data_IF_598865637869
#
_entry.id   IF_598865637869
#
_cell.length_a   1.000
_cell.length_b   1.000
_cell.length_c   1.000
_cell.angle_alpha   90.00
_cell.angle_beta   90.00
_cell.angle_gamma   90.00
#
_symmetry.space_group_name_H-M   'P 1'
#
loop_
_entity.id
_entity.type
_entity.pdbx_description
1 polymer ?
#
# COMPACT_ATOMS: atom_id res chain seq x y z
N UNK A 1 15.87 -0.97 16.29
CA UNK A 1 15.63 -0.50 15.76
C UNK A 1 13.94 -0.33 15.58
N UNK A 2 13.87 1.24 15.03
CA UNK A 2 12.03 1.73 14.77
C UNK A 2 11.54 0.34 13.74
N UNK A 3 10.79 -0.30 14.20
CA UNK A 3 10.40 -0.94 12.30
C UNK A 3 9.52 0.03 11.50
N UNK A 4 9.24 1.42 11.97
CA UNK A 4 8.85 2.35 11.03
C UNK A 4 9.65 2.77 10.19
N UNK A 5 11.50 2.65 10.42
CA UNK A 5 12.26 2.55 9.58
C UNK A 5 12.46 1.46 7.91
N UNK A 6 12.08 0.46 8.75
CA UNK A 6 12.28 -0.94 7.68
C UNK A 6 11.12 -0.64 6.27
N UNK A 7 9.91 -0.56 7.05
CA UNK A 7 8.98 -0.45 6.08
C UNK A 7 8.31 0.66 6.01
N UNK A 8 8.05 1.23 4.52
CA UNK A 8 7.56 2.36 3.75
C UNK A 8 5.84 2.54 4.29
N UNK A 9 5.61 2.79 5.50
CA UNK A 9 3.83 2.51 5.59
C UNK A 9 3.70 1.84 6.94
N UNK A 10 2.36 1.44 7.23
CA UNK A 10 2.12 -0.09 7.98
C UNK A 10 2.48 -1.22 7.63
N UNK A 11 3.11 -1.71 8.66
CA UNK A 11 3.67 -3.41 8.01
C UNK A 11 2.53 -4.08 7.87
N UNK A 12 1.02 -3.61 7.84
CA UNK A 12 -0.42 -4.65 7.05
C UNK A 12 -0.24 -4.60 5.56
N UNK A 13 0.31 -3.56 4.89
CA UNK A 13 0.30 -3.03 3.70
C UNK A 13 1.31 -4.05 2.88
N UNK A 14 2.23 -4.50 3.92
CA UNK A 14 2.55 -5.51 3.21
C UNK A 14 2.82 -6.82 3.24
N UNK A 15 1.34 -7.04 3.82
CA UNK A 15 0.59 -8.73 3.82
C UNK A 15 0.32 -9.27 2.64
N UNK A 16 -0.09 -8.40 1.78
CA UNK A 16 -0.53 -8.75 -0.02
C UNK A 16 0.53 -9.18 -0.78
N UNK A 17 1.71 -9.00 -0.43
CA UNK A 17 2.99 -9.31 -1.24
C UNK A 17 3.37 -11.03 -0.96
N UNK A 18 3.41 -11.27 -0.20
CA UNK A 18 3.50 -13.05 0.00
C UNK A 18 2.29 -13.42 -0.02
N UNK A 19 1.49 -12.92 -0.17
CA UNK A 19 0.07 -13.69 -0.36
C UNK A 19 -0.12 -13.23 -1.40
N UNK A 20 0.21 -12.49 -2.66
CA UNK A 20 0.25 -13.00 -4.36
C UNK A 20 1.18 -13.87 -4.36
N UNK A 21 2.19 -13.99 -3.61
CA UNK A 21 4.04 -14.69 -4.10
C UNK A 21 3.02 -16.15 -3.88
N UNK A 22 2.66 -16.60 -3.04
CA UNK A 22 1.86 -18.06 -2.44
C UNK A 22 0.94 -17.82 -3.83
N UNK A 23 -0.06 -17.05 -4.16
CA UNK A 23 -1.55 -17.46 -5.03
C UNK A 23 -0.34 -17.68 -6.23
N UNK A 24 0.41 -17.18 -6.94
CA UNK A 24 1.25 -17.21 -8.25
C UNK A 24 1.67 -18.67 -8.13
N UNK A 25 2.39 -18.36 -7.40
CA UNK A 25 3.41 -20.26 -7.37
C UNK A 25 2.74 -21.36 -7.31
N UNK A 26 1.32 -21.29 -6.23
CA UNK A 26 0.10 -22.25 -6.59
C UNK A 26 -0.39 -22.13 -8.03
N UNK A 27 -0.68 -20.93 -8.61
CA UNK A 27 -1.42 -21.36 -9.94
C UNK A 27 -0.24 -21.83 -11.10
N UNK A 28 1.03 -21.38 -11.22
CA UNK A 28 2.00 -22.02 -11.50
C UNK A 28 2.11 -23.41 -11.28
N UNK A 29 2.83 -23.81 -10.42
CA UNK A 29 2.49 -25.64 -10.24
C UNK A 29 1.29 -26.77 -10.89
N UNK A 30 -0.04 -25.39 -11.12
CA UNK A 30 -1.32 -26.09 -11.63
C UNK A 30 -1.33 -25.62 -12.84
N UNK A 31 -0.25 -25.47 -13.68
CA UNK A 31 0.35 -24.90 -14.84
C UNK A 31 -1.39 -24.30 -15.67
N UNK A 32 -2.11 -23.37 -14.70
CA UNK A 32 -3.08 -22.65 -15.14
C UNK A 32 -3.22 -21.85 -16.07
N UNK A 33 -1.75 -20.95 -15.68
CA UNK A 33 -1.85 -19.57 -17.44
C UNK A 33 -1.69 -20.47 -18.65
N UNK A 34 -1.33 -22.25 -18.50
CA UNK A 34 -1.20 -22.82 -20.05
C UNK A 34 -2.73 -23.74 -20.23
N UNK A 35 -3.41 -24.17 -19.09
CA UNK A 35 -4.68 -25.26 -19.07
C UNK A 35 -5.78 -24.46 -18.98
N UNK A 36 -5.74 -23.35 -18.20
CA UNK A 36 -6.89 -22.82 -17.81
C UNK A 36 -6.97 -20.91 -17.92
N UNK A 37 -6.24 -20.97 -19.52
CA UNK A 37 -6.20 -19.17 -19.32
C UNK A 37 -7.14 -18.29 -18.27
N UNK A 38 -8.11 -18.91 -18.93
CA UNK A 38 -9.77 -17.73 -18.68
C UNK A 38 -9.85 -17.62 -17.43
N UNK A 39 -9.27 -18.83 -16.30
CA UNK A 39 -9.73 -18.43 -15.07
C UNK A 39 -8.41 -18.05 -14.30
N UNK A 40 -6.93 -18.70 -15.03
CA UNK A 40 -5.72 -17.69 -14.47
C UNK A 40 -5.83 -16.19 -14.52
N UNK A 41 -6.51 -15.50 -16.14
CA UNK A 41 -7.09 -14.15 -16.10
C UNK A 41 -8.01 -13.73 -15.13
N UNK A 42 -8.92 -14.27 -14.83
CA UNK A 42 -9.95 -13.99 -13.81
C UNK A 42 -9.88 -13.80 -12.40
N UNK A 43 -8.57 -14.68 -12.12
CA UNK A 43 -7.98 -14.30 -10.69
C UNK A 43 -7.07 -13.00 -11.05
N UNK A 44 -6.46 -13.08 -11.45
CA UNK A 44 -5.18 -11.96 -11.71
C UNK A 44 -6.12 -10.71 -11.75
N UNK A 45 -7.13 -10.52 -12.24
CA UNK A 45 -8.04 -9.64 -13.15
C UNK A 45 -8.40 -9.17 -11.48
N UNK A 46 -9.20 -10.20 -10.52
CA UNK A 46 -9.62 -9.86 -9.36
C UNK A 46 -8.68 -9.11 -8.40
N UNK A 47 -7.42 -9.90 -8.45
CA UNK A 47 -6.57 -9.57 -7.40
C UNK A 47 -6.05 -7.82 -7.11
N UNK A 48 -5.87 -7.54 -8.71
CA UNK A 48 -5.62 -5.45 -8.88
C UNK A 48 -6.47 -4.92 -7.58
N UNK A 49 -7.83 -4.67 -8.21
CA UNK A 49 -8.64 -4.10 -7.45
C UNK A 49 -9.33 -4.96 -6.02
N UNK A 50 -9.02 -6.26 -5.60
CA UNK A 50 -8.73 -7.04 -3.85
C UNK A 50 -7.50 -6.19 -3.25
N UNK A 51 -6.69 -6.01 -3.71
CA UNK A 51 -5.25 -5.11 -3.06
C UNK A 51 -5.61 -3.38 -2.88
N UNK A 52 -6.09 -2.97 -4.02
CA UNK A 52 -6.34 -1.95 -3.66
C UNK A 52 -7.58 -1.15 -2.56
N UNK A 53 -9.08 -2.19 -3.06
CA UNK A 53 -9.84 -2.34 -1.78
C UNK A 53 -8.96 -2.34 -0.32
N UNK A 54 -8.62 -3.73 -0.28
CA UNK A 54 -7.45 -3.38 1.13
C UNK A 54 -6.92 -2.73 1.33
N UNK A 55 -6.12 -1.93 0.80
CA UNK A 55 -5.43 -0.52 1.20
C UNK A 55 -6.29 0.44 1.37
N UNK A 56 -7.21 0.90 0.52
CA UNK A 56 -8.15 1.75 1.02
C UNK A 56 -9.05 1.39 2.07
N UNK A 57 -9.27 0.57 2.84
CA UNK A 57 -10.30 -0.21 4.22
C UNK A 57 -9.20 -0.12 5.07
N UNK A 58 -7.94 -0.60 5.15
CA UNK A 58 -7.26 -0.44 6.02
C UNK A 58 -6.46 0.57 6.39
N UNK A 59 -6.28 1.86 5.24
CA UNK A 59 -5.85 3.60 5.70
C UNK A 59 -6.70 4.47 6.31
N UNK A 60 -6.19 4.88 7.48
CA UNK A 60 -7.04 5.53 8.00
C UNK A 60 -7.38 6.93 7.44
N UNK A 61 -8.64 7.70 7.39
CA UNK A 61 -8.79 8.95 6.73
C UNK A 61 -7.71 9.88 7.49
N UNK A 62 -6.68 10.25 8.92
CA UNK A 62 -5.64 10.62 9.04
C UNK A 62 -4.53 10.46 8.92
N UNK A 63 -4.70 9.02 7.94
CA UNK A 63 -2.88 8.46 7.70
C UNK A 63 -2.22 9.15 5.95
N UNK A 64 -1.46 10.75 6.37
CA UNK A 64 -1.09 11.28 5.77
C UNK A 64 -0.14 10.21 5.21
N UNK A 65 -0.13 9.58 4.34
CA UNK A 65 0.95 8.43 3.15
C UNK A 65 1.51 9.30 2.57
N UNK A 66 1.51 11.04 2.20
CA UNK A 66 2.61 11.55 1.62
C UNK A 66 1.78 13.07 1.56
N UNK A 67 2.37 13.76 2.72
CA UNK A 67 2.52 15.11 2.92
C UNK A 67 3.82 15.37 4.12
N UNK A 68 4.76 16.33 3.76
CA UNK A 68 4.88 17.51 5.38
C UNK A 68 3.76 17.81 5.65
N UNK A 69 4.04 17.99 6.68
CA UNK A 69 3.03 18.59 7.42
C UNK A 69 2.82 19.98 6.72
N UNK A 70 1.20 20.34 6.79
CA UNK A 70 1.12 21.42 6.67
C UNK A 70 1.23 22.19 7.80
N UNK A 71 2.09 23.28 7.41
CA UNK A 71 2.47 24.59 8.67
C UNK A 71 1.05 24.86 8.84
N UNK A 72 0.25 24.60 10.30
CA UNK A 72 -0.71 25.42 10.53
C UNK A 72 -0.93 26.53 10.59
N UNK A 73 -0.87 27.15 9.81
CA UNK A 73 -1.38 28.97 9.59
C UNK A 73 -1.59 29.72 10.91
N UNK A 74 -1.07 29.54 12.08
CA UNK A 74 -1.16 30.07 13.22
C UNK A 74 0.19 30.47 14.10
N UNK A 75 1.26 30.56 13.73
CA UNK A 75 2.39 31.14 13.98
C UNK A 75 2.51 32.22 13.44
N UNK A 76 2.96 33.31 13.94
CA UNK A 76 2.91 35.02 13.55
C UNK A 76 4.13 34.89 12.75
N UNK A 77 3.45 35.40 11.52
CA UNK A 77 4.30 35.42 10.56
C UNK A 77 5.83 36.10 10.94
N UNK A 78 6.71 36.48 10.57
CA UNK A 78 8.29 36.80 11.06
C UNK A 78 8.01 38.18 11.84
N UNK A 79 8.28 38.35 13.11
CA UNK A 79 9.17 39.09 13.58
C UNK A 79 10.68 39.30 13.12
N UNK A 80 10.50 40.07 11.55
CA UNK A 80 11.87 40.85 11.34
C UNK A 80 12.32 41.46 12.45
N UNK A 81 12.99 41.38 13.23
CA UNK A 81 13.58 41.89 14.51
C UNK A 81 14.79 42.96 13.58
N UNK A 82 14.09 44.31 13.34
CA UNK A 82 15.61 44.76 13.40
C UNK A 82 16.22 45.35 14.33
N UNK A 83 17.36 44.92 14.39
CA UNK A 83 18.41 45.69 15.03
C UNK A 83 20.39 44.95 14.89
#
# INVERSE_FOLDING_TARGET
>A
MKLRSVFLGKPIHWLPWPIIAGLFIWMNSLHLHVTQFNTFAFVVLRTAPAVVAYVVFTTGRDEQVTREPIPQDGGPAGTESEH
#
